data_IF_241085840000
#
_entry.id   IF_241085840000
#
_cell.length_a   1.000
_cell.length_b   1.000
_cell.length_c   1.000
_cell.angle_alpha   90.00
_cell.angle_beta   90.00
_cell.angle_gamma   90.00
#
_symmetry.space_group_name_H-M   'P 1'
#
loop_
_entity.id
_entity.type
_entity.pdbx_description
1 polymer ?
#
# COMPACT_ATOMS: atom_id res chain seq x y z
N UNK A 1 -2.42 12.55 5.48
CA UNK A 1 -1.56 11.39 4.65
C UNK A 1 -0.01 11.38 6.19
N UNK A 2 0.17 10.18 6.89
CA UNK A 2 1.74 10.06 7.34
C UNK A 2 2.43 10.57 6.43
N UNK A 3 3.74 11.47 7.20
CA UNK A 3 5.01 11.64 6.98
C UNK A 3 5.97 10.30 7.07
N UNK A 4 7.12 10.39 6.58
CA UNK A 4 8.48 9.79 5.86
C UNK A 4 8.47 9.67 8.00
N UNK A 5 8.54 10.68 8.83
CA UNK A 5 9.35 10.71 9.84
C UNK A 5 8.47 9.88 10.82
N UNK A 6 6.52 10.08 10.66
CA UNK A 6 5.54 9.13 11.27
C UNK A 6 5.71 7.70 10.88
N UNK A 7 6.23 7.35 9.63
CA UNK A 7 6.06 5.63 9.08
C UNK A 7 7.45 5.24 10.19
N UNK A 8 8.40 6.44 10.08
CA UNK A 8 9.69 5.94 11.27
C UNK A 8 9.88 5.67 12.84
N UNK A 9 8.60 6.28 13.35
CA UNK A 9 8.40 6.99 14.13
C UNK A 9 7.12 5.36 14.76
N UNK A 10 6.05 4.95 14.12
CA UNK A 10 5.29 3.63 13.72
C UNK A 10 6.45 2.88 13.48
N UNK A 11 7.19 2.40 12.96
CA UNK A 11 8.46 1.10 13.37
C UNK A 11 9.25 1.48 14.42
N UNK A 12 9.74 2.40 14.86
CA UNK A 12 10.13 2.16 15.86
C UNK A 12 9.64 1.81 17.31
N UNK A 13 8.13 2.57 17.17
CA UNK A 13 7.30 1.95 18.60
C UNK A 13 6.64 0.64 17.99
N UNK A 14 6.66 0.21 17.00
CA UNK A 14 6.32 -1.30 16.58
C UNK A 14 6.98 -2.15 17.25
N UNK A 15 8.18 -2.04 16.89
CA UNK A 15 9.72 -2.41 17.33
C UNK A 15 10.43 -2.55 18.89
N UNK A 16 9.86 -1.50 19.44
CA UNK A 16 10.50 -1.14 20.60
C UNK A 16 12.03 -0.65 20.60
N UNK A 17 12.40 0.23 19.64
CA UNK A 17 13.60 0.50 19.22
C UNK A 17 14.11 1.65 20.39
N UNK A 18 15.46 1.41 20.95
CA UNK A 18 15.99 2.63 21.54
C UNK A 18 16.12 3.96 20.72
N UNK A 19 16.06 3.89 19.41
CA UNK A 19 16.90 5.17 18.65
C UNK A 19 16.84 4.83 16.90
N UNK A 20 16.92 6.07 16.33
CA UNK A 20 16.94 6.21 14.88
C UNK A 20 18.11 5.10 14.57
N UNK A 21 19.27 4.76 15.20
CA UNK A 21 19.91 4.01 14.56
C UNK A 21 19.75 2.41 14.88
N UNK A 22 18.71 2.27 15.64
CA UNK A 22 18.28 1.05 15.89
C UNK A 22 17.53 1.01 14.52
N UNK A 23 16.40 1.77 14.71
CA UNK A 23 15.70 2.06 13.44
C UNK A 23 16.37 1.70 11.93
N UNK A 24 17.55 2.44 11.96
CA UNK A 24 18.24 2.42 10.56
C UNK A 24 18.43 0.54 9.91
N UNK A 25 18.85 0.09 11.41
CA UNK A 25 19.39 -1.57 11.40
C UNK A 25 18.24 -2.50 10.84
N UNK A 26 17.30 -2.36 11.79
CA UNK A 26 15.92 -2.64 10.78
C UNK A 26 15.79 -2.52 10.36
N UNK A 27 15.70 -1.68 9.30
CA UNK A 27 15.69 -1.34 8.13
C UNK A 27 16.14 -1.72 7.15
N UNK A 28 16.94 -2.10 7.45
CA UNK A 28 18.72 -2.77 6.40
C UNK A 28 19.21 -1.55 5.86
N UNK A 29 19.27 -0.47 6.40
CA UNK A 29 19.95 1.00 5.43
C UNK A 29 20.63 1.67 6.35
N UNK A 30 21.27 2.73 5.72
CA UNK A 30 22.49 3.38 6.85
C UNK A 30 21.47 4.56 7.75
N UNK A 31 22.45 4.48 8.67
CA UNK A 31 21.90 5.77 9.61
C UNK A 31 22.11 7.04 8.74
N UNK A 32 22.75 7.36 7.65
CA UNK A 32 22.85 8.54 6.71
C UNK A 32 21.42 8.95 6.29
N UNK A 33 20.94 7.46 5.71
CA UNK A 33 19.83 7.06 4.82
C UNK A 33 18.32 8.01 5.65
N UNK A 34 18.51 7.11 6.98
CA UNK A 34 17.32 7.34 8.36
C UNK A 34 17.72 9.28 8.45
N UNK A 35 18.91 9.72 9.11
CA UNK A 35 18.57 11.21 9.30
C UNK A 35 18.56 11.58 8.17
N UNK A 36 18.77 11.46 6.91
CA UNK A 36 18.25 12.47 5.78
C UNK A 36 16.73 12.47 5.77
N UNK A 37 16.27 10.97 5.95
CA UNK A 37 14.78 11.09 6.17
C UNK A 37 13.81 11.86 6.73
N UNK A 38 14.41 12.00 8.27
CA UNK A 38 13.69 12.63 9.52
C UNK A 38 14.16 14.22 9.53
N UNK A 39 15.47 15.01 8.46
CA UNK A 39 15.49 16.01 7.72
C UNK A 39 14.17 16.44 6.69
N UNK A 40 13.74 15.70 6.09
CA UNK A 40 13.43 15.61 4.97
C UNK A 40 14.39 16.16 3.77
N UNK A 41 15.40 16.06 3.82
CA UNK A 41 17.11 15.83 2.77
C UNK A 41 16.34 14.83 1.38
N UNK A 42 15.67 14.02 1.89
CA UNK A 42 15.38 12.85 0.89
C UNK A 42 13.97 11.97 1.36
N UNK A 43 13.46 11.15 0.59
CA UNK A 43 12.49 10.46 0.81
C UNK A 43 12.99 8.43 0.40
N UNK A 44 12.75 7.90 1.22
CA UNK A 44 12.92 6.29 1.02
C UNK A 44 12.65 5.71 -0.20
N UNK A 45 13.80 4.85 -0.18
CA UNK A 45 13.31 4.06 -1.78
C UNK A 45 12.20 2.96 -1.71
N UNK A 46 11.71 2.79 -2.72
CA UNK A 46 10.58 1.77 -3.17
C UNK A 46 11.10 0.23 -1.69
N UNK A 47 12.10 -0.39 -1.75
CA UNK A 47 12.20 -1.15 -0.75
C UNK A 47 12.44 -0.51 0.29
N UNK A 48 12.91 0.38 0.81
CA UNK A 48 12.34 0.86 1.90
C UNK A 48 11.18 1.19 2.60
N UNK A 49 10.38 1.76 1.86
CA UNK A 49 9.18 1.62 1.81
C UNK A 49 8.67 0.46 1.97
N UNK A 50 8.57 -0.38 1.25
CA UNK A 50 7.84 -2.14 1.50
C UNK A 50 8.42 -2.47 2.87
N UNK A 51 9.94 -2.57 3.15
CA UNK A 51 10.02 -3.06 4.98
C UNK A 51 9.57 -2.44 6.24
N UNK A 52 9.50 -0.87 5.38
CA UNK A 52 8.90 -0.06 6.85
C UNK A 52 7.12 -0.81 6.93
N UNK A 53 6.66 -0.67 5.48
CA UNK A 53 5.20 -1.45 5.78
C UNK A 53 5.27 -2.19 6.32
N UNK A 54 6.27 -3.63 6.18
CA UNK A 54 6.30 -4.90 6.47
C UNK A 54 6.12 -5.17 8.04
N UNK A 55 7.04 -4.11 8.59
CA UNK A 55 7.15 -4.38 9.89
C UNK A 55 5.69 -3.78 10.92
N UNK A 56 5.49 -2.63 10.29
CA UNK A 56 4.15 -1.93 10.89
C UNK A 56 2.89 -2.38 10.80
N UNK A 57 2.61 -3.39 9.72
CA UNK A 57 1.57 -4.07 9.05
C UNK A 57 0.79 -3.12 8.21
N UNK A 58 0.96 -2.38 7.13
CA UNK A 58 0.35 -1.22 6.22
C UNK A 58 0.67 -2.08 4.60
N UNK A 59 -0.41 -1.80 4.05
CA UNK A 59 0.12 -2.02 2.38
C UNK A 59 1.38 -1.12 2.13
N UNK A 60 2.50 -1.76 1.43
CA UNK A 60 3.84 -0.82 0.37
C UNK A 60 3.40 0.46 -0.32
N UNK A 61 2.37 -0.12 -0.70
CA UNK A 61 1.96 1.31 -1.79
C UNK A 61 1.27 2.43 -0.92
N UNK A 62 0.80 2.32 0.95
CA UNK A 62 0.72 3.19 1.24
C UNK A 62 1.95 4.55 1.44
N UNK A 63 3.32 3.59 1.95
CA UNK A 63 4.33 4.15 2.23
C UNK A 63 4.93 4.52 1.19
N UNK A 64 4.65 4.13 -0.32
CA UNK A 64 5.49 4.63 -1.23
C UNK A 64 4.69 5.73 -1.98
N UNK A 65 3.35 5.62 -1.96
CA UNK A 65 2.61 6.75 -1.58
C UNK A 65 2.47 8.05 -1.62
N UNK A 66 2.59 7.75 -0.28
CA UNK A 66 3.36 9.15 0.75
C UNK A 66 4.63 9.30 0.69
N UNK A 67 5.53 8.60 0.36
CA UNK A 67 7.08 8.81 0.16
C UNK A 67 6.81 9.99 -0.88
N UNK A 68 6.25 9.69 -2.38
CA UNK A 68 6.11 10.02 -3.77
C UNK A 68 5.50 11.92 -3.36
N UNK A 69 4.53 11.44 -2.42
CA UNK A 69 3.82 12.75 -2.29
C UNK A 69 4.75 13.79 -2.07
N UNK A 70 5.86 13.39 -0.87
CA UNK A 70 6.35 13.91 -0.23
C UNK A 70 7.23 14.88 -0.98
N UNK A 71 8.07 13.95 -2.41
CA UNK A 71 9.21 14.39 -2.80
C UNK A 71 8.59 15.17 -4.14
N UNK A 72 7.40 15.38 -4.74
CA UNK A 72 6.71 15.70 -5.81
C UNK A 72 6.59 17.35 -4.97
N UNK A 73 7.18 18.15 -6.24
CA UNK A 73 6.68 19.35 -6.22
C UNK A 73 5.73 20.32 -7.48
N UNK A 74 5.74 19.07 -8.29
CA UNK A 74 4.23 19.20 -8.91
C UNK A 74 2.83 18.88 -8.61
N UNK A 75 1.89 19.57 -8.37
CA UNK A 75 0.81 20.13 -7.85
C UNK A 75 0.06 18.37 -8.61
N UNK A 76 -0.12 18.58 -9.64
CA UNK A 76 -0.88 17.19 -10.50
C UNK A 76 -0.34 15.93 -10.13
N UNK A 77 1.04 15.75 -10.24
CA UNK A 77 1.53 14.21 -9.63
C UNK A 77 1.42 14.06 -8.29
N UNK A 78 1.29 15.44 -7.00
CA UNK A 78 1.12 15.23 -5.48
C UNK A 78 -0.40 14.98 -5.51
N UNK A 79 -1.55 15.63 -6.63
CA UNK A 79 -2.92 14.60 -6.41
C UNK A 79 -3.05 13.46 -6.56
N UNK A 80 -2.59 12.89 -7.83
CA UNK A 80 -2.61 11.35 -7.87
C UNK A 80 -1.68 10.54 -6.76
N UNK A 81 -0.84 10.97 -6.23
CA UNK A 81 0.06 10.06 -5.11
C UNK A 81 -1.20 10.29 -4.02
N UNK A 82 -1.85 11.29 -3.88
CA UNK A 82 -2.80 11.09 -2.56
C UNK A 82 -4.15 10.44 -3.45
N UNK A 83 -4.35 10.42 -4.23
CA UNK A 83 -5.77 9.14 -4.50
C UNK A 83 -4.92 7.84 -4.69
N UNK A 84 -3.78 7.75 -5.13
CA UNK A 84 -3.14 6.63 -4.90
C UNK A 84 -3.14 5.89 -3.10
N UNK A 85 -2.89 7.09 -2.41
CA UNK A 85 -2.57 6.78 -1.36
C UNK A 85 -4.06 6.45 -0.25
N UNK A 86 -5.10 6.99 -0.29
CA UNK A 86 -6.61 7.23 -0.02
C UNK A 86 -6.79 5.29 -0.61
N UNK A 87 -6.64 5.29 -2.33
CA UNK A 87 -6.99 3.90 -2.35
C UNK A 87 -6.40 2.80 -1.54
N UNK A 88 -5.17 2.89 -1.04
CA UNK A 88 -4.28 2.13 0.12
C UNK A 88 -4.53 2.07 1.09
N UNK A 89 -4.91 2.89 2.00
CA UNK A 89 -5.12 3.04 3.32
C UNK A 89 -6.52 2.36 4.05
N UNK A 90 -7.19 2.72 3.11
CA UNK A 90 -8.46 2.25 2.85
C UNK A 90 -8.75 0.52 2.85
N UNK A 91 -7.65 -0.32 2.15
CA UNK A 91 -8.23 -1.42 1.91
C UNK A 91 -7.82 -2.34 3.03
N UNK A 92 -7.18 -1.77 4.34
CA UNK A 92 -6.96 -3.08 5.75
C UNK A 92 -7.96 -3.11 6.49
N UNK A 93 -8.46 -3.72 6.67
CA UNK A 93 -9.60 -4.02 7.49
C UNK A 93 -10.00 -5.51 7.42
N UNK A 94 -9.80 -6.64 6.84
CA UNK A 94 -9.62 -7.90 7.12
C UNK A 94 -8.66 -8.67 7.29
N UNK A 95 -7.61 -8.53 8.04
CA UNK A 95 -7.57 -9.82 9.23
C UNK A 95 -7.85 -10.08 10.69
N UNK A 96 -9.24 -10.61 9.90
CA UNK A 96 -9.88 -11.31 11.28
C UNK A 96 -9.36 -13.00 11.36
N UNK A 97 -8.89 -12.87 12.68
CA UNK A 97 -7.80 -14.11 13.31
C UNK A 97 -9.19 -14.92 12.73
N UNK A 98 -9.07 -16.22 12.09
CA UNK A 98 -9.95 -17.02 11.83
C UNK A 98 -9.04 -18.70 13.01
N UNK A 99 -9.85 -17.97 14.13
CA UNK A 99 -9.39 -19.02 14.98
C UNK A 99 -10.86 -19.62 15.00
N UNK A 100 -11.16 -20.88 14.42
CA UNK A 100 -11.89 -21.45 14.95
C UNK A 100 -13.57 -21.39 14.58
N UNK A 101 -14.16 -21.23 13.83
CA UNK A 101 -15.47 -21.61 13.25
C UNK A 101 -15.92 -21.25 11.80
N UNK A 102 -15.77 -22.66 11.28
CA UNK A 102 -16.13 -22.85 9.54
C UNK A 102 -17.20 -21.80 9.31
N UNK A 103 -16.86 -20.96 8.35
CA UNK A 103 -17.25 -20.00 7.78
C UNK A 103 -16.99 -19.91 6.51
N UNK A 104 -16.51 -19.77 5.26
CA UNK A 104 -16.43 -19.57 3.79
C UNK A 104 -16.81 -17.83 3.86
N UNK A 105 -15.65 -16.99 3.86
CA UNK A 105 -16.46 -15.90 2.95
C UNK A 105 -15.36 -15.73 1.40
N UNK A 106 -15.56 -16.05 0.66
CA UNK A 106 -15.04 -16.13 -0.97
C UNK A 106 -15.60 -14.67 -1.01
N UNK A 107 -13.66 -13.63 -1.45
CA UNK A 107 -14.14 -12.89 -2.21
C UNK A 107 -14.55 -12.69 -3.25
N UNK A 108 -15.96 -12.32 -3.55
CA UNK A 108 -16.03 -12.36 -5.18
C UNK A 108 -15.69 -11.25 -5.51
N UNK A 109 -14.67 -11.87 -6.71
CA UNK A 109 -13.79 -10.54 -8.30
C UNK A 109 -15.26 -10.52 -9.32
N UNK A 110 -15.40 -9.74 -9.04
CA UNK A 110 -16.63 -9.40 -10.08
C UNK A 110 -15.38 -9.65 -11.52
N UNK A 111 -15.44 -9.93 -12.03
CA UNK A 111 -14.80 -10.95 -13.45
C UNK A 111 -15.73 -10.17 -14.47
N UNK A 112 -14.98 -10.18 -15.20
CA UNK A 112 -15.68 -9.34 -16.62
C UNK A 112 -16.42 -9.91 -17.03
N UNK A 113 -17.56 -9.33 -17.72
CA UNK A 113 -18.66 -9.24 -18.64
C UNK A 113 -18.30 -9.79 -20.13
N UNK A 114 -18.08 -10.71 -20.36
CA UNK A 114 -17.95 -11.00 -21.94
C UNK A 114 -19.15 -11.37 -22.63
N UNK A 115 -19.77 -10.72 -23.66
CA UNK A 115 -20.75 -11.40 -24.61
C UNK A 115 -21.00 -10.80 -25.70
N UNK A 116 -20.34 -11.53 -26.90
CA UNK A 116 -21.21 -11.29 -27.66
C UNK A 116 -20.70 -12.78 -28.97
N UNK A 117 -21.65 -13.82 -28.57
CA UNK A 117 -21.47 -15.20 -29.22
C UNK A 117 -21.58 -15.25 -30.81
N UNK A 118 -21.26 -15.57 -31.34
CA UNK A 118 -21.88 -15.83 -33.63
C UNK A 118 -22.15 -17.71 -33.23
N UNK A 119 -23.68 -17.53 -34.04
CA UNK A 119 -24.11 -18.86 -34.56
C UNK A 119 -25.10 -19.81 -34.25
N UNK A 120 -25.77 -19.94 -34.04
CA UNK A 120 -26.65 -20.79 -35.42
C UNK A 120 -27.79 -20.96 -35.03
N UNK A 121 -28.91 -20.82 -36.23
CA UNK A 121 -30.07 -21.88 -37.07
C UNK A 121 -31.06 -22.13 -36.01
N UNK A 122 -32.56 -21.73 -36.88
CA UNK A 122 -33.64 -22.24 -37.26
C UNK A 122 -34.67 -21.91 -36.08
N UNK A 123 -35.89 -21.26 -36.81
CA UNK A 123 -37.21 -21.69 -37.03
C UNK A 123 -38.07 -19.96 -37.43
N UNK A 124 -38.16 -21.18 -38.94
CA UNK A 124 -39.82 -20.64 -39.77
C UNK A 124 -41.01 -19.07 -39.07
N UNK A 125 -40.80 -18.43 -39.87
CA UNK A 125 -42.13 -17.25 -40.03
C UNK A 125 -42.20 -16.81 -41.53
N UNK A 126 -43.33 -18.04 -42.36
CA UNK A 126 -44.17 -17.48 -42.99
C UNK A 126 -44.95 -15.90 -42.92
N UNK A 127 -44.45 -15.11 -44.21
CA UNK A 127 -45.31 -14.85 -45.19
C UNK A 127 -45.00 -14.50 -46.12
#
# INVERSE_FOLDING_TARGET
MKTTGEYLDAVKAKLDLPSDYATAKALGVTRASVSKWRLGHSVPDELACARIADIIGVEPIEVIAASQYERSKDEHARALWESIWGKAAGAIALNLIVCAVGLSVAPSTKAAESGNTNVSGSSLYLM
#
